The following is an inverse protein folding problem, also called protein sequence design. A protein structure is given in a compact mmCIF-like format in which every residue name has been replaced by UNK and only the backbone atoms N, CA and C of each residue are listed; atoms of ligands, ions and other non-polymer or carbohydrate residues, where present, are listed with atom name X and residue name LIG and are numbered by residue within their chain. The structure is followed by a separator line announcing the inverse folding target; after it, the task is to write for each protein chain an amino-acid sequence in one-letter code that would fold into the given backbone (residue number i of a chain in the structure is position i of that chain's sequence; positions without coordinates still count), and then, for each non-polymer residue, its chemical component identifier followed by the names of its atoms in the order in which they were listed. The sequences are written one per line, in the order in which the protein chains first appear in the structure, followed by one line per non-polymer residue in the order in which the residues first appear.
data_IF_893152059698
#
_entry.id   IF_893152059698
#
_cell.length_a   1.000
_cell.length_b   1.000
_cell.length_c   1.000
_cell.angle_alpha   90.00
_cell.angle_beta   90.00
_cell.angle_gamma   90.00
#
_symmetry.space_group_name_H-M   'P 1'
#
loop_
_entity.id
_entity.type
_entity.pdbx_description
1 polymer ?
#
# COMPACT_ATOMS: atom_id res chain seq x y z
N UNK A 1 -23.53 23.21 -12.90
CA UNK A 1 -23.07 24.06 -13.23
C UNK A 1 -22.43 25.05 -12.01
N UNK A 2 -23.01 24.87 -10.89
CA UNK A 2 -22.39 25.85 -9.65
C UNK A 2 -21.45 24.73 -9.16
N UNK A 3 -21.75 23.53 -8.98
CA UNK A 3 -20.78 23.05 -8.19
C UNK A 3 -18.92 23.38 -9.18
N UNK A 4 -18.79 22.85 -10.19
CA UNK A 4 -18.21 22.72 -11.34
C UNK A 4 -17.09 24.44 -11.02
N UNK A 5 -18.01 25.64 -10.74
CA UNK A 5 -17.75 26.87 -10.38
C UNK A 5 -17.10 27.14 -9.60
N UNK A 6 -18.02 26.19 -8.20
CA UNK A 6 -17.19 26.68 -6.58
C UNK A 6 -15.73 25.73 -6.75
N UNK A 7 -15.60 24.52 -7.35
CA UNK A 7 -14.87 23.80 -7.52
C UNK A 7 -13.40 24.30 -8.38
N UNK A 8 -13.75 25.40 -9.38
CA UNK A 8 -12.57 26.08 -10.11
C UNK A 8 -12.13 27.21 -9.33
N UNK A 9 -13.13 27.95 -8.58
CA UNK A 9 -13.05 28.78 -7.61
C UNK A 9 -11.55 28.67 -6.57
N UNK A 10 -12.19 27.37 -5.79
CA UNK A 10 -11.51 27.27 -4.73
C UNK A 10 -10.03 26.41 -5.01
N UNK A 11 -9.64 25.66 -6.42
CA UNK A 11 -8.54 25.44 -7.35
C UNK A 11 -7.84 26.61 -7.80
N UNK A 12 -8.06 27.78 -8.06
CA UNK A 12 -7.18 29.19 -7.91
C UNK A 12 -7.04 29.91 -6.60
N UNK A 13 -7.23 29.26 -5.46
CA UNK A 13 -7.23 29.80 -4.17
C UNK A 13 -6.25 29.74 -3.79
N UNK A 14 -4.45 29.58 -4.18
CA UNK A 14 -3.23 29.72 -3.35
C UNK A 14 -2.80 29.56 -2.01
N UNK A 15 -4.16 30.41 -1.51
CA UNK A 15 -3.54 31.01 0.02
C UNK A 15 -4.52 29.65 0.56
N UNK A 16 -5.39 28.79 0.18
CA UNK A 16 -6.24 28.09 0.77
C UNK A 16 -5.08 26.56 1.52
N UNK A 17 -4.02 26.42 0.96
CA UNK A 17 -3.01 25.37 0.45
C UNK A 17 -1.83 25.84 1.19
N UNK A 18 -1.44 26.10 2.27
CA UNK A 18 0.29 26.97 2.39
C UNK A 18 1.02 25.48 2.20
N UNK A 19 1.86 25.91 1.18
CA UNK A 19 2.57 24.99 0.54
C UNK A 19 3.77 24.24 1.98
N UNK A 20 3.96 25.15 2.67
CA UNK A 20 4.95 24.88 4.00
C UNK A 20 4.38 24.60 5.26
N UNK A 21 2.91 23.52 5.31
CA UNK A 21 2.54 22.98 7.01
C UNK A 21 3.49 21.67 7.23
N UNK A 22 4.21 21.88 8.40
CA UNK A 22 5.10 21.15 8.67
C UNK A 22 4.41 19.80 9.16
N UNK A 23 4.48 18.44 8.33
CA UNK A 23 3.77 17.23 8.75
C UNK A 23 3.53 17.66 10.39
N UNK A 24 2.26 17.22 10.53
CA UNK A 24 2.30 16.39 12.16
C UNK A 24 2.61 15.43 12.38
N UNK A 25 3.53 16.02 13.19
CA UNK A 25 5.05 14.82 14.00
C UNK A 25 4.44 13.50 14.48
N UNK A 26 3.47 13.19 14.12
CA UNK A 26 2.42 12.39 14.68
C UNK A 26 3.38 10.59 14.44
N UNK A 27 3.96 10.44 15.37
CA UNK A 27 4.71 8.94 15.26
C UNK A 27 4.10 7.96 14.60
N UNK A 28 2.69 7.81 14.51
CA UNK A 28 2.27 6.62 14.06
C UNK A 28 1.59 6.79 12.27
N UNK A 29 2.78 7.40 11.63
CA UNK A 29 2.18 8.04 10.30
C UNK A 29 4.02 8.02 9.65
N UNK A 30 5.09 7.68 10.53
CA UNK A 30 6.43 7.57 10.44
C UNK A 30 7.01 8.91 10.49
N UNK A 31 7.68 9.28 10.69
CA UNK A 31 8.75 10.67 10.84
C UNK A 31 9.12 10.91 9.06
N UNK A 32 8.51 12.09 9.15
CA UNK A 32 8.30 12.44 7.28
C UNK A 32 10.43 13.07 7.27
N UNK A 33 10.84 13.26 8.17
CA UNK A 33 12.70 13.82 8.02
C UNK A 33 13.32 13.00 8.98
N UNK A 34 13.56 11.80 8.18
CA UNK A 34 14.85 11.32 8.76
C UNK A 34 16.13 11.09 7.59
N UNK A 35 17.15 11.76 7.53
CA UNK A 35 17.97 11.90 6.55
C UNK A 35 18.56 10.48 6.35
N UNK A 36 18.47 10.33 4.51
CA UNK A 36 19.07 9.60 4.03
C UNK A 36 20.30 8.74 4.28
N UNK A 37 20.86 7.73 5.32
CA UNK A 37 22.11 7.78 5.26
C UNK A 37 22.75 7.35 6.42
N UNK A 38 21.93 7.54 7.82
CA UNK A 38 22.17 7.36 9.19
C UNK A 38 22.86 5.60 9.66
N UNK A 39 23.38 5.36 10.16
CA UNK A 39 23.90 4.15 10.25
C UNK A 39 23.05 4.00 12.25
N UNK A 40 22.35 3.14 12.55
CA UNK A 40 22.42 3.35 13.83
C UNK A 40 23.17 2.04 14.68
N UNK A 41 23.85 1.72 15.52
CA UNK A 41 24.96 1.18 15.82
C UNK A 41 23.94 -0.16 16.58
N UNK A 42 23.03 0.22 17.62
CA UNK A 42 22.07 -0.97 18.53
C UNK A 42 20.52 -1.10 18.04
N UNK A 43 20.31 -2.24 18.53
CA UNK A 43 18.92 -3.03 18.77
C UNK A 43 18.15 -2.14 19.61
N UNK A 44 18.41 -1.66 20.70
CA UNK A 44 17.17 -0.26 21.54
C UNK A 44 16.81 0.65 20.85
N UNK A 45 17.05 0.90 19.77
CA UNK A 45 16.24 2.10 19.14
C UNK A 45 14.47 2.10 19.01
N UNK A 46 14.35 0.60 19.15
CA UNK A 46 12.71 0.37 18.16
C UNK A 46 11.51 0.93 19.19
N UNK A 47 11.26 2.39 18.65
CA UNK A 47 10.37 3.19 18.90
C UNK A 47 9.99 4.36 18.53
N UNK A 48 9.66 4.90 17.07
CA UNK A 48 8.42 5.67 17.50
C UNK A 48 8.14 5.39 15.53
N UNK A 49 7.93 3.99 14.83
CA UNK A 49 9.01 3.14 15.06
C UNK A 49 9.71 2.28 13.68
N UNK A 50 10.34 3.24 13.32
CA UNK A 50 11.24 2.99 12.90
C UNK A 50 12.21 2.31 11.33
N UNK A 51 10.73 1.58 11.11
CA UNK A 51 11.01 0.39 10.47
C UNK A 51 11.66 0.66 9.16
N UNK A 52 13.08 -0.06 8.83
CA UNK A 52 13.65 0.18 7.76
C UNK A 52 12.80 -0.66 6.47
N UNK A 53 12.72 0.15 5.51
CA UNK A 53 12.36 0.12 4.11
C UNK A 53 13.31 -1.69 3.92
N UNK A 54 12.36 -2.45 3.51
CA UNK A 54 12.82 -3.96 3.70
C UNK A 54 12.54 -4.92 4.93
N UNK A 55 12.49 -4.41 5.88
CA UNK A 55 11.86 -5.56 6.96
C UNK A 55 10.93 -6.11 6.00
N UNK A 56 10.96 -7.67 6.84
CA UNK A 56 10.57 -8.82 5.87
C UNK A 56 9.70 -9.47 6.86
N UNK A 57 9.14 -10.05 7.07
CA UNK A 57 7.94 -10.81 8.32
C UNK A 57 7.28 -12.19 7.59
N UNK A 58 6.92 -13.06 8.35
CA UNK A 58 6.90 -14.21 7.40
C UNK A 58 5.75 -14.80 7.57
N UNK A 59 4.69 -13.96 8.65
CA UNK A 59 3.25 -14.00 8.90
C UNK A 59 2.55 -12.59 9.08
N UNK A 60 0.84 -12.06 8.97
CA UNK A 60 0.50 -11.51 8.88
C UNK A 60 0.59 -11.43 10.74
N UNK A 61 0.99 -11.79 11.87
CA UNK A 61 0.82 -12.21 13.15
C UNK A 61 1.72 -11.75 13.58
N UNK A 62 3.39 -11.51 12.57
CA UNK A 62 4.37 -11.25 12.92
C UNK A 62 4.79 -9.43 12.88
N UNK A 63 3.76 -8.96 11.46
CA UNK A 63 3.45 -7.47 11.10
C UNK A 63 2.65 -6.95 12.25
N UNK A 64 1.60 -7.38 12.97
CA UNK A 64 0.98 -6.84 13.88
C UNK A 64 1.76 -6.84 14.91
N UNK A 65 2.65 -8.03 15.50
CA UNK A 65 3.23 -7.82 16.37
C UNK A 65 4.86 -6.61 16.30
N UNK A 66 5.61 -6.49 14.98
CA UNK A 66 5.83 -5.63 14.94
C UNK A 66 5.40 -4.41 14.79
N UNK A 67 4.64 -3.78 14.63
CA UNK A 67 3.43 -2.51 14.73
C UNK A 67 3.32 -2.05 13.14
N UNK A 68 4.45 -2.83 12.11
CA UNK A 68 4.19 -2.45 10.94
C UNK A 68 2.72 -2.41 10.16
N UNK A 69 2.10 -3.74 10.73
CA UNK A 69 0.51 -3.76 10.29
C UNK A 69 -0.24 -4.56 11.56
N UNK A 70 -0.95 -3.84 11.84
CA UNK A 70 -1.69 -4.03 13.41
C UNK A 70 -2.53 -4.68 13.02
N UNK A 71 -2.87 -5.37 11.68
CA UNK A 71 -4.32 -6.04 11.22
C UNK A 71 -3.96 -7.64 11.02
N UNK A 72 -4.31 -8.53 11.79
CA UNK A 72 -3.74 -9.73 11.60
C UNK A 72 -4.25 -10.78 10.26
N UNK A 73 -5.87 -9.86 9.80
CA UNK A 73 -6.22 -9.76 8.63
C UNK A 73 -6.78 -9.07 7.50
N UNK A 74 -7.41 -7.83 7.88
CA UNK A 74 -7.67 -6.64 7.09
C UNK A 74 -6.57 -6.31 6.37
N UNK A 75 -6.79 -5.58 5.15
CA UNK A 75 -5.71 -4.97 4.29
C UNK A 75 -5.54 -3.54 4.68
N UNK A 76 -6.24 -2.69 5.42
CA UNK A 76 -5.92 -1.74 6.04
C UNK A 76 -6.08 -1.32 7.11
N UNK A 77 -5.09 -0.73 8.06
CA UNK A 77 -4.70 -0.45 9.50
C UNK A 77 -4.77 0.99 9.26
N UNK A 78 -5.92 1.60 10.05
CA UNK A 78 -6.08 3.43 10.03
C UNK A 78 -7.44 3.39 11.33
N UNK A 79 -7.44 4.78 11.30
CA UNK A 79 -8.83 5.04 12.08
C UNK A 79 -9.55 5.98 11.30
N UNK A 80 -11.02 6.14 11.07
CA UNK A 80 -11.91 7.16 10.58
C UNK A 80 -11.15 8.64 10.58
N UNK A 81 -10.70 8.81 12.05
CA UNK A 81 -10.22 10.28 12.37
C UNK A 81 -9.69 10.78 12.07
N UNK A 82 -8.21 9.71 11.81
CA UNK A 82 -6.81 10.05 11.54
C UNK A 82 -6.45 9.95 10.15
N UNK A 83 -7.08 8.77 9.58
CA UNK A 83 -6.56 8.20 7.98
C UNK A 83 -5.95 6.67 8.67
N UNK A 84 -5.63 6.26 7.31
CA UNK A 84 -4.87 4.82 7.57
C UNK A 84 -3.66 5.08 7.67
N UNK A 85 -2.98 4.00 8.44
CA UNK A 85 -1.63 4.26 8.87
C UNK A 85 -0.73 2.87 8.13
N UNK A 86 -1.64 1.93 8.09
CA UNK A 86 -0.38 0.97 6.64
C UNK A 86 -1.79 0.49 6.21
N UNK A 87 -1.29 -0.26 4.61
CA UNK A 87 -1.83 -1.02 3.59
C UNK A 87 -0.78 -2.38 3.31
N UNK A 88 -1.63 -3.33 2.93
CA UNK A 88 -1.05 -4.90 2.90
C UNK A 88 -1.58 -5.26 1.28
N UNK A 89 -0.73 -5.34 0.37
CA UNK A 89 -1.17 -5.63 -0.67
C UNK A 89 -0.78 -6.92 -0.88
N UNK A 90 -1.28 -7.84 -0.75
CA UNK A 90 -1.57 -9.25 -1.18
C UNK A 90 -2.01 -9.89 -2.21
N UNK A 91 -2.60 -9.09 -3.56
CA UNK A 91 -3.05 -9.91 -5.03
C UNK A 91 -3.98 -10.49 -4.65
N UNK A 92 -5.03 -10.09 -3.54
CA UNK A 92 -6.11 -10.91 -3.02
C UNK A 92 -7.29 -9.74 -3.89
N UNK A 93 -7.27 -8.59 -4.46
CA UNK A 93 -8.43 -8.49 -5.56
C UNK A 93 -7.50 -7.88 -7.03
N UNK A 94 -8.48 -8.82 -8.21
CA UNK A 94 -8.22 -8.70 -9.35
C UNK A 94 -8.24 -7.23 -10.12
N UNK A 95 -8.85 -6.47 -9.71
CA UNK A 95 -8.51 -4.77 -9.28
C UNK A 95 -7.27 -4.10 -9.09
N UNK A 96 -6.91 -4.68 -8.53
CA UNK A 96 -5.29 -4.12 -8.15
C UNK A 96 -4.57 -3.56 -9.16
N UNK A 97 -3.71 -2.74 -8.99
CA UNK A 97 -2.74 -2.50 -10.47
C UNK A 97 -1.61 -1.63 -9.34
N UNK A 98 -0.78 -2.98 -9.21
CA UNK A 98 0.80 -2.32 -8.74
C UNK A 98 1.70 -2.19 -9.63
N UNK A 99 2.59 -1.11 -10.69
CA UNK A 99 3.49 -0.28 -10.72
C UNK A 99 4.84 -0.22 -9.87
N UNK A 100 4.85 -0.43 -8.26
CA UNK A 100 5.39 -0.11 -8.00
C UNK A 100 5.46 0.96 -7.16
N UNK A 101 5.90 2.03 -7.69
CA UNK A 101 6.18 3.71 -7.20
C UNK A 101 4.64 4.15 -7.42
N UNK A 102 4.32 3.38 -7.96
CA UNK A 102 2.25 3.79 -8.17
C UNK A 102 1.87 2.78 -8.12
N UNK A 103 0.40 2.77 -7.22
CA UNK A 103 -0.24 1.59 -6.81
C UNK A 103 -2.00 2.20 -7.41
N UNK A 104 -2.71 1.44 -7.56
CA UNK A 104 -4.47 1.40 -7.55
C UNK A 104 -4.62 0.38 -7.13
N UNK A 105 -5.05 0.82 -5.40
CA UNK A 105 -5.47 -0.47 -4.39
C UNK A 105 -6.99 -0.29 -4.09
N UNK A 106 -7.26 -1.42 -4.24
CA UNK A 106 -9.28 -1.60 -4.01
C UNK A 106 -9.33 -1.49 -2.62
N UNK A 107 -10.49 -0.93 -1.95
CA UNK A 107 -11.06 -0.93 -0.83
C UNK A 107 -11.49 -2.11 -0.45
N UNK A 108 -12.22 -2.52 0.59
CA UNK A 108 -12.40 -3.65 1.39
C UNK A 108 -13.83 -3.33 1.40
N UNK A 109 -14.70 -4.85 1.41
CA UNK A 109 -16.19 -5.15 1.62
C UNK A 109 -16.67 -5.23 0.35
N UNK A 110 -18.03 -6.36 0.65
CA UNK A 110 -18.81 -6.41 -0.86
C UNK A 110 -18.33 -7.78 -1.04
N UNK A 111 -17.32 -8.54 -0.63
CA UNK A 111 -17.18 -9.95 -1.07
C UNK A 111 -18.13 -10.76 -0.75
N UNK A 112 -18.40 -12.29 -1.15
CA UNK A 112 -18.60 -13.43 -0.93
C UNK A 112 -18.09 -13.98 0.71
N UNK A 113 -17.03 -14.06 0.43
CA UNK A 113 -16.32 -14.77 1.82
C UNK A 113 -15.14 -13.27 2.08
N UNK A 114 -15.15 -13.24 3.11
CA UNK A 114 -14.22 -11.84 3.30
C UNK A 114 -13.02 -12.35 4.05
N UNK A 115 -13.05 -13.92 3.68
CA UNK A 115 -11.85 -14.56 5.01
C UNK A 115 -11.51 -15.40 3.63
N UNK A 116 -11.77 -15.22 2.86
CA UNK A 116 -10.62 -16.13 1.14
C UNK A 116 -10.36 -15.45 0.34
N UNK A 117 -9.02 -15.51 0.13
CA UNK A 117 -7.90 -15.20 -0.94
C UNK A 117 -9.09 -14.84 -2.58
N UNK A 118 -8.97 -13.75 -3.31
CA UNK A 118 -10.10 -14.04 -4.48
C UNK A 118 -11.12 -14.13 -4.27
N UNK A 119 -11.79 -14.01 -3.27
CA UNK A 119 -13.01 -13.93 -3.27
C UNK A 119 -14.08 -13.21 -4.25
N UNK A 120 -14.90 -13.51 -5.15
CA UNK A 120 -16.06 -12.32 -5.97
C UNK A 120 -16.38 -11.64 -5.20
N UNK A 121 -16.67 -10.34 -5.50
CA UNK A 121 -17.45 -8.98 -5.15
C UNK A 121 -18.71 -9.32 -5.64
N UNK A 122 -19.74 -9.52 -4.31
CA UNK A 122 -20.93 -9.77 -4.82
C UNK A 122 -22.52 -8.76 -4.67
N UNK A 123 -21.49 -7.19 -3.57
CA UNK A 123 -22.18 -6.50 -3.21
C UNK A 123 -21.42 -4.79 -3.61
N UNK A 124 -22.00 -3.69 -3.73
CA UNK A 124 -21.37 -2.61 -3.73
C UNK A 124 -20.76 -2.20 -2.46
N UNK A 125 -19.61 -1.75 -2.70
CA UNK A 125 -18.22 -0.98 -1.15
C UNK A 125 -18.95 0.04 -0.96
N UNK A 126 -18.71 0.95 -0.30
CA UNK A 126 -18.83 1.30 0.37
C UNK A 126 -18.03 2.37 1.07
N UNK A 127 -17.78 3.71 1.30
CA UNK A 127 -16.65 5.13 2.01
C UNK A 127 -17.37 4.72 3.48
N UNK A 128 -18.66 4.52 3.74
CA UNK A 128 -19.07 4.22 5.19
C UNK A 128 -18.50 3.39 5.51
N UNK A 129 -17.71 2.21 5.01
CA UNK A 129 -16.83 1.10 5.68
C UNK A 129 -15.89 1.85 6.48
N UNK A 130 -15.79 1.38 7.44
CA UNK A 130 -14.31 2.20 8.35
C UNK A 130 -13.18 2.23 8.09
N UNK A 131 -12.44 1.22 7.11
CA UNK A 131 -11.65 0.81 6.71
C UNK A 131 -11.04 1.56 5.19
N UNK A 132 -12.06 1.64 4.59
CA UNK A 132 -12.18 2.80 3.28
C UNK A 132 -12.19 4.00 3.41
N UNK A 133 -13.27 4.44 4.42
CA UNK A 133 -13.04 5.98 5.67
C UNK A 133 -11.73 6.32 5.27
N UNK A 134 -11.29 5.07 6.53
CA UNK A 134 -9.68 5.25 6.62
C UNK A 134 -8.85 6.15 5.75
N UNK A 135 -8.53 5.09 4.83
CA UNK A 135 -7.92 5.32 3.80
C UNK A 135 -7.89 6.63 3.00
N UNK A 136 -9.61 6.75 2.62
CA UNK A 136 -10.44 7.89 2.20
C UNK A 136 -9.45 9.35 2.70
N UNK A 137 -9.83 9.09 4.39
CA UNK A 137 -9.19 10.59 5.09
C UNK A 137 -7.57 10.63 4.76
N UNK A 138 -7.17 9.47 4.67
CA UNK A 138 -5.27 9.79 4.28
C UNK A 138 -5.56 10.12 2.74
N UNK A 139 -6.06 10.21 1.71
CA UNK A 139 -6.49 11.11 0.67
C UNK A 139 -6.69 12.36 0.86
N UNK A 140 -7.53 12.51 1.72
CA UNK A 140 -7.57 14.39 1.93
C UNK A 140 -6.90 14.75 2.91
N UNK A 141 -5.92 14.08 3.91
CA UNK A 141 -4.95 14.65 4.42
C UNK A 141 -3.60 14.44 3.98
N UNK A 142 -3.81 13.60 2.77
CA UNK A 142 -1.93 13.45 2.28
C UNK A 142 -1.01 12.97 3.42
N UNK A 143 -1.43 12.59 4.87
CA UNK A 143 -0.85 12.05 5.63
C UNK A 143 -0.35 10.35 4.68
N UNK A 144 1.12 10.14 5.07
CA UNK A 144 1.87 9.46 4.30
C UNK A 144 1.48 7.85 4.72
N UNK A 145 1.05 6.56 3.76
CA UNK A 145 0.72 5.06 4.51
C UNK A 145 1.71 4.59 4.17
N UNK A 146 1.74 3.56 5.46
CA UNK A 146 3.20 2.63 5.19
C UNK A 146 2.40 1.16 4.10
N UNK A 147 2.92 0.97 3.22
CA UNK A 147 2.78 0.27 2.20
C UNK A 147 3.84 -1.38 2.29
N UNK A 148 3.13 -2.52 2.59
CA UNK A 148 3.20 -3.92 2.76
C UNK A 148 3.10 -4.91 1.50
N UNK A 149 4.31 -5.36 1.01
CA UNK A 149 3.66 -6.17 0.15
C UNK A 149 3.30 -7.76 0.40
N UNK A 150 2.76 -8.33 -0.05
CA UNK A 150 2.78 -9.86 0.40
C UNK A 150 3.29 -10.61 -0.67
N UNK A 151 3.78 -12.29 -0.92
CA UNK A 151 4.04 -12.85 -1.72
C UNK A 151 2.46 -12.90 -2.58
N UNK A 152 3.09 -12.97 -4.03
CA UNK A 152 1.62 -12.88 -4.92
C UNK A 152 0.98 -11.60 -5.64
N UNK A 153 1.49 -10.53 -4.97
CA UNK A 153 1.03 -9.28 -5.16
C UNK A 153 1.75 -8.57 -6.52
N UNK A 154 1.79 -9.80 -7.38
CA UNK A 154 2.42 -9.60 -8.65
C UNK A 154 4.18 -9.20 -8.45
N UNK A 155 4.56 -8.54 -10.08
CA UNK A 155 6.08 -8.47 -10.12
C UNK A 155 6.80 -7.38 -9.15
N UNK A 156 6.33 -6.40 -7.88
CA UNK A 156 6.98 -6.53 -7.11
C UNK A 156 7.09 -6.99 -5.48
N UNK A 157 6.08 -7.95 -5.21
CA UNK A 157 6.32 -9.07 -4.82
C UNK A 157 6.94 -9.50 -4.12
N UNK A 158 7.85 -9.64 -2.94
CA UNK A 158 8.79 -10.47 -2.19
C UNK A 158 8.58 -11.90 -2.89
N UNK A 159 9.11 -12.66 -2.71
CA UNK A 159 9.11 -14.31 -3.08
C UNK A 159 8.17 -14.96 -1.90
N UNK A 160 8.76 -14.40 -1.31
CA UNK A 160 7.48 -15.17 0.54
C UNK A 160 7.12 -13.91 0.95
N UNK A 161 6.59 -14.55 2.15
CA UNK A 161 6.45 -13.48 3.19
C UNK A 161 5.62 -12.14 2.57
N UNK A 162 5.60 -11.12 3.65
CA UNK A 162 5.60 -9.74 3.95
C UNK A 162 6.78 -8.57 3.67
N UNK A 163 7.16 -7.71 2.97
CA UNK A 163 8.10 -7.04 3.12
C UNK A 163 7.14 -5.57 3.02
N UNK A 164 8.04 -4.53 4.29
CA UNK A 164 8.05 -3.38 4.14
C UNK A 164 8.50 -2.56 3.02
N UNK A 165 7.69 -1.42 2.05
CA UNK A 165 8.38 -1.27 0.56
C UNK A 165 8.16 0.17 0.65
N UNK A 166 8.33 0.71 1.77
CA UNK A 166 8.08 2.06 2.28
C UNK A 166 6.57 3.14 2.50
N UNK A 167 6.96 4.49 2.41
CA UNK A 167 5.55 5.62 2.49
C UNK A 167 5.39 5.96 1.02
N UNK A 168 3.81 5.95 1.34
CA UNK A 168 2.96 6.35 0.00
C UNK A 168 2.15 7.32 0.47
N UNK A 169 1.82 8.14 -0.37
CA UNK A 169 1.09 9.46 -0.25
C UNK A 169 -0.33 9.38 -0.80
N UNK A 170 -1.68 8.94 -0.88
CA UNK A 170 -2.93 8.52 -1.64
C UNK A 170 -3.13 9.82 -2.25
N UNK A 171 -3.29 9.96 -3.10
CA UNK A 171 -3.50 11.09 -4.40
C UNK A 171 -5.16 11.51 -4.35
N UNK A 172 -5.95 10.17 -4.32
CA UNK A 172 -7.22 10.32 -4.20
C UNK A 172 -7.63 9.12 -3.67
N UNK A 173 -9.42 9.23 -3.92
CA UNK A 173 -10.05 7.93 -3.20
C UNK A 173 -11.16 8.39 -4.08
N UNK A 174 -11.66 7.15 -5.13
CA UNK A 174 -13.00 7.57 -5.75
C UNK A 174 -13.66 6.52 -5.74
N UNK A 175 -15.00 6.08 -6.14
CA UNK A 175 -15.62 5.11 -6.16
C UNK A 175 -15.68 4.15 -8.00
N UNK A 176 -15.41 3.16 -8.26
CA UNK A 176 -15.39 2.62 -9.68
C UNK A 176 -16.29 1.49 -9.85
N UNK A 177 -16.34 0.90 -11.39
CA UNK A 177 -17.41 -0.33 -11.37
C UNK A 177 -16.20 -1.39 -11.22
N UNK A 178 -15.95 -2.91 -10.22
CA UNK A 178 -14.60 -3.90 -10.74
C UNK A 178 -14.92 -4.33 -11.55
N UNK A 179 -14.44 -5.53 -11.82
CA UNK A 179 -14.25 -6.37 -12.92
C UNK A 179 -15.83 -7.34 -12.82
N UNK A 180 -16.52 -7.50 -11.52
CA UNK A 180 -17.49 -8.27 -10.97
C UNK A 180 -18.50 -7.00 -11.38
N UNK A 181 -18.78 -6.25 -11.52
CA UNK A 181 -20.07 -5.43 -12.20
C UNK A 181 -20.36 -4.17 -10.69
N UNK A 182 -19.61 -4.80 -10.03
CA UNK A 182 -20.21 -3.87 -8.65
C UNK A 182 -19.02 -2.68 -8.09
N UNK A 183 -19.47 -1.54 -7.54
CA UNK A 183 -19.26 -0.14 -7.03
C UNK A 183 -18.00 -1.23 -6.25
N UNK A 184 -16.80 -0.61 -6.78
CA UNK A 184 -15.63 -0.89 -5.66
C UNK A 184 -14.74 0.58 -4.94
N UNK A 185 -14.26 1.03 -3.89
CA UNK A 185 -13.83 1.90 -3.75
C UNK A 185 -12.18 1.91 -4.32
N UNK A 186 -11.63 2.45 -4.91
CA UNK A 186 -10.30 3.12 -5.46
C UNK A 186 -9.72 4.00 -4.68
N UNK A 187 -8.28 3.32 -4.78
CA UNK A 187 -7.48 4.50 -4.27
C UNK A 187 -5.99 4.71 -4.96
N UNK A 188 -5.24 5.77 -6.04
CA UNK A 188 -4.27 6.08 -6.60
C UNK A 188 -2.78 6.40 -4.80
N UNK A 189 -2.22 5.54 -4.87
CA UNK A 189 -1.05 6.28 -4.48
C UNK A 189 0.34 6.31 -4.71
N UNK A 190 0.99 6.84 -4.38
CA UNK A 190 2.38 7.49 -4.82
C UNK A 190 3.21 7.37 -3.85
N UNK A 191 5.11 6.72 -4.07
CA UNK A 191 5.91 6.43 -3.16
C UNK A 191 6.24 8.13 -3.20
N UNK A 192 6.26 7.95 -1.83
CA UNK A 192 6.95 9.36 -1.20
C UNK A 192 8.74 9.24 -1.98
N UNK A 193 9.36 10.56 -2.26
CA UNK A 193 10.77 10.01 -3.40
C UNK A 193 12.03 10.42 -2.04
N UNK A 194 12.69 9.20 -2.38
CA UNK A 194 14.37 9.88 -1.91
C UNK A 194 14.36 8.14 -1.08
N UNK A 195 13.36 7.42 -0.85
CA UNK A 195 13.45 6.18 -0.63
C UNK A 195 14.12 5.04 -1.19
N UNK A 196 14.74 4.08 -0.90
CA UNK A 196 15.29 3.24 -1.79
C UNK A 196 14.69 2.28 -2.79
N UNK A 197 15.08 2.19 -4.14
CA UNK A 197 14.11 0.98 -4.85
C UNK A 197 13.38 0.20 -4.65
N UNK A 198 12.66 -0.14 -5.36
CA UNK A 198 11.42 -1.23 -4.54
C UNK A 198 12.18 -2.51 -5.37
N UNK A 199 12.69 -3.80 -4.68
CA UNK A 199 12.75 -5.10 -5.21
C UNK A 199 11.78 -5.54 -6.72
N UNK A 200 12.37 -5.71 -7.66
CA UNK A 200 11.72 -6.59 -8.46
C UNK A 200 11.69 -7.81 -8.02
N UNK A 201 10.85 -9.08 -8.30
CA UNK A 201 10.81 -10.21 -8.45
C UNK A 201 11.67 -11.00 -9.67
N UNK A 202 12.34 -10.81 -9.26
CA UNK A 202 13.54 -11.33 -11.00
C UNK A 202 13.21 -12.90 -11.08
N UNK A 203 12.05 -13.08 -12.15
CA UNK A 203 12.34 -13.87 -12.69
C UNK A 203 13.28 -14.85 -13.32
N UNK A 204 13.28 -15.74 -12.42
CA UNK A 204 14.06 -16.91 -12.88
C UNK A 204 13.81 -17.00 -14.34
N UNK A 205 15.00 -17.30 -14.98
CA UNK A 205 14.59 -17.54 -16.49
C UNK A 205 13.98 -18.95 -16.79
N UNK A 206 13.21 -19.00 -17.18
CA UNK A 206 12.88 -20.29 -16.92
C UNK A 206 14.11 -21.40 -17.92
N UNK A 207 14.47 -22.58 -17.01
CA UNK A 207 15.47 -23.24 -17.75
C UNK A 207 15.18 -23.42 -18.86
N UNK A 208 15.22 -22.67 -19.85
CA UNK A 208 15.28 -23.82 -21.00
C UNK A 208 15.83 -24.77 -21.51
N UNK A 209 15.20 -26.28 -21.66
CA UNK A 209 15.44 -27.63 -22.01
C UNK A 209 16.99 -27.32 -22.26
N UNK A 210 18.15 -27.67 -21.36
CA UNK A 210 19.37 -27.94 -22.20
C UNK A 210 18.97 -29.59 -22.49
N UNK A 211 18.88 -29.40 -23.81
CA UNK A 211 18.28 -31.25 -23.91
C UNK A 211 20.10 -31.60 -24.19
N UNK A 212 20.75 -32.21 -23.12
CA UNK A 212 22.09 -33.30 -23.38
C UNK A 212 21.92 -33.97 -24.37
N UNK A 213 22.88 -33.33 -25.54
CA UNK A 213 23.09 -34.42 -26.92
C UNK A 213 23.72 -35.41 -25.87
N UNK A 214 23.42 -36.66 -26.55
CA UNK A 214 23.84 -38.22 -26.44
C UNK A 214 25.66 -37.79 -26.59
N UNK A 215 25.99 -38.59 -25.67
CA UNK A 215 27.57 -38.72 -25.97
C UNK A 215 27.64 -39.78 -26.83
N UNK A 216 28.43 -39.59 -27.84
CA UNK A 216 28.90 -40.49 -29.16
C UNK A 216 30.39 -41.21 -28.38
N UNK A 217 30.28 -42.34 -27.83
CA UNK A 217 31.41 -43.18 -27.46
C UNK A 217 32.00 -43.77 -28.89
N UNK A 218 33.46 -43.49 -28.91
CA UNK A 218 33.81 -44.03 -30.17
C UNK A 218 34.38 -45.62 -29.90
#
# INVERSE_FOLDING_TARGET
MAAERMRAMLMQNKDMYPTNIPPPTDPRFGNLGVPVGKIYENRQSNSLLGHKIYTKCVHRKELAESGLHTKTYAGISGSVALGAFSIVVSGTYADDNDQGDFLVYTGTGGQQDPFSSHSAIVADQSFLHNDNRALQRSAETKRPVRVIRGSGAGSYAPSSGYRFDGMYVVEDAYMDKGIDGFAVCKYNLRRVAGQPPIPKSWSIPSTQNVRRKPTQTY
#
